data_IF_075203554653
#
_entry.id   IF_075203554653
#
_cell.length_a   1.000
_cell.length_b   1.000
_cell.length_c   1.000
_cell.angle_alpha   90.00
_cell.angle_beta   90.00
_cell.angle_gamma   90.00
#
_symmetry.space_group_name_H-M   'P 1'
#
loop_
_entity.id
_entity.type
_entity.pdbx_description
1 polymer ?
#
# COMPACT_ATOMS: atom_id res chain seq x y z
N UNK A 1 18.07 -3.18 0.96
CA UNK A 1 18.11 -3.64 2.36
C UNK A 1 17.04 -2.58 3.27
N UNK A 2 16.88 -1.85 3.57
CA UNK A 2 15.91 -1.17 4.28
C UNK A 2 14.53 -1.89 4.13
N UNK A 3 14.25 -2.00 3.20
CA UNK A 3 12.29 -2.35 2.91
C UNK A 3 12.63 -3.90 3.15
N UNK A 4 13.89 -4.53 3.06
CA UNK A 4 13.92 -6.04 3.89
C UNK A 4 14.14 -6.28 4.89
N UNK A 5 15.00 -5.58 5.47
CA UNK A 5 15.02 -5.28 7.02
C UNK A 5 14.02 -5.17 7.84
N UNK A 6 12.88 -3.97 7.22
CA UNK A 6 11.08 -3.62 7.81
C UNK A 6 10.48 -4.84 7.50
N UNK A 7 10.46 -5.30 6.27
CA UNK A 7 10.06 -6.40 5.89
C UNK A 7 9.93 -7.79 7.15
N UNK A 8 11.66 -8.18 7.29
CA UNK A 8 11.85 -8.91 8.32
C UNK A 8 11.41 -8.80 9.78
N UNK A 9 11.54 -7.37 10.33
CA UNK A 9 10.80 -6.60 11.45
C UNK A 9 9.42 -6.88 11.45
N UNK A 10 8.89 -6.92 10.49
CA UNK A 10 7.23 -6.32 10.49
C UNK A 10 6.62 -8.52 10.56
N UNK A 11 8.00 -8.80 9.73
CA UNK A 11 7.93 -10.89 10.24
C UNK A 11 7.52 -11.02 11.67
N UNK A 12 8.86 -10.79 11.99
CA UNK A 12 9.36 -11.12 13.50
C UNK A 12 8.89 -10.34 14.34
N UNK A 13 7.80 -9.36 14.29
CA UNK A 13 7.39 -8.63 15.31
C UNK A 13 7.20 -9.19 16.72
N UNK A 14 6.45 -9.96 16.57
CA UNK A 14 6.19 -10.54 18.23
C UNK A 14 7.26 -11.03 18.62
N UNK A 15 8.03 -11.88 18.05
CA UNK A 15 9.38 -12.48 18.96
C UNK A 15 9.97 -11.07 19.27
N UNK A 16 10.69 -9.87 18.95
CA UNK A 16 11.55 -8.92 18.41
C UNK A 16 10.81 -7.94 19.54
N UNK A 17 9.64 -7.61 20.07
CA UNK A 17 8.46 -6.58 20.65
C UNK A 17 9.52 -6.72 22.29
N UNK A 18 10.09 -6.34 22.81
CA UNK A 18 10.58 -6.14 24.21
C UNK A 18 8.94 -7.05 25.32
N UNK A 19 8.15 -6.09 24.51
CA UNK A 19 6.31 -6.18 25.87
C UNK A 19 5.32 -6.61 24.68
N UNK A 20 4.49 -7.34 24.86
CA UNK A 20 3.15 -7.58 24.50
C UNK A 20 2.92 -6.52 23.67
N UNK A 21 2.69 -6.50 22.52
CA UNK A 21 1.46 -5.51 21.58
C UNK A 21 0.77 -5.06 22.18
N UNK A 22 -0.12 -5.70 22.47
CA UNK A 22 -1.98 -5.89 22.83
C UNK A 22 -1.62 -5.32 24.47
N UNK A 23 -0.92 -5.88 25.20
CA UNK A 23 -0.99 -5.39 26.51
C UNK A 23 -0.46 -4.28 26.86
N UNK A 24 -1.22 -3.73 28.03
CA UNK A 24 -1.08 -2.68 28.79
C UNK A 24 -0.42 -2.95 30.44
N UNK A 25 0.64 -2.16 30.76
CA UNK A 25 1.87 -2.32 31.61
C UNK A 25 1.27 -1.92 32.56
N UNK A 26 0.63 -2.81 33.47
CA UNK A 26 0.06 -2.34 34.61
C UNK A 26 -0.83 -1.43 35.18
N UNK A 27 -2.03 -0.77 35.09
CA UNK A 27 -3.15 0.02 34.26
C UNK A 27 -2.79 1.73 35.48
N UNK A 28 -2.06 1.77 36.13
CA UNK A 28 -2.34 3.33 36.42
C UNK A 28 -0.48 3.88 36.58
N UNK A 29 0.38 3.00 36.75
CA UNK A 29 1.79 3.34 37.04
C UNK A 29 2.48 4.11 36.08
N UNK A 30 1.88 3.41 34.59
CA UNK A 30 3.16 3.71 33.51
C UNK A 30 2.69 4.51 32.43
N UNK A 31 1.50 4.97 32.74
CA UNK A 31 1.21 6.68 31.81
C UNK A 31 2.00 7.17 31.18
N UNK A 32 2.29 7.31 29.62
CA UNK A 32 2.88 8.68 29.59
C UNK A 32 4.06 8.80 30.00
N UNK A 33 4.36 7.84 30.28
CA UNK A 33 6.58 7.50 30.88
C UNK A 33 7.22 8.05 29.42
N UNK A 34 8.11 9.46 29.79
CA UNK A 34 8.95 9.43 28.66
C UNK A 34 9.97 8.28 28.67
N UNK A 35 10.66 8.55 27.43
CA UNK A 35 11.66 7.63 27.16
C UNK A 35 12.85 7.25 27.81
N UNK A 36 13.21 5.71 28.42
CA UNK A 36 13.76 4.96 29.66
C UNK A 36 14.51 3.84 29.11
N UNK A 37 15.43 3.31 29.80
CA UNK A 37 15.87 2.43 29.92
C UNK A 37 15.09 0.88 29.91
N UNK A 38 13.73 1.21 30.79
CA UNK A 38 12.59 0.20 30.52
C UNK A 38 12.15 0.15 29.11
N UNK A 39 11.39 1.46 29.16
CA UNK A 39 10.63 1.83 27.82
C UNK A 39 11.67 3.20 27.02
N UNK A 40 12.43 2.20 26.15
CA UNK A 40 13.39 2.82 25.14
C UNK A 40 12.57 4.06 24.24
N UNK A 41 11.07 4.08 23.82
CA UNK A 41 10.43 4.88 22.99
C UNK A 41 9.64 5.18 23.83
N UNK A 42 9.17 5.19 25.39
CA UNK A 42 8.27 5.32 26.50
C UNK A 42 7.24 4.87 26.20
N UNK A 43 6.24 5.25 26.74
CA UNK A 43 4.80 4.73 27.15
C UNK A 43 3.64 5.59 26.78
N UNK A 44 2.74 5.77 26.36
CA UNK A 44 1.39 6.06 25.65
C UNK A 44 -0.08 5.83 27.00
N UNK A 45 -0.61 7.05 26.88
CA UNK A 45 -2.02 7.10 27.88
C UNK A 45 -2.70 5.65 28.20
N UNK A 46 -2.71 4.77 27.47
CA UNK A 46 -3.03 3.29 27.87
C UNK A 46 -1.94 2.54 28.73
N UNK A 47 -1.01 3.08 28.90
CA UNK A 47 0.35 2.30 29.46
C UNK A 47 0.79 1.38 28.84
N UNK A 48 1.18 1.32 27.17
CA UNK A 48 1.85 0.28 26.28
C UNK A 48 2.78 1.19 25.77
N UNK A 49 4.03 0.35 26.08
CA UNK A 49 5.45 0.33 25.26
C UNK A 49 4.79 0.53 23.70
N UNK A 50 5.79 2.11 23.75
CA UNK A 50 5.33 2.73 22.51
C UNK A 50 6.62 1.93 21.19
N UNK A 51 7.79 1.44 22.07
CA UNK A 51 8.79 1.12 20.90
C UNK A 51 7.63 -0.52 20.16
N UNK A 52 7.39 -1.48 21.63
CA UNK A 52 6.75 -2.66 20.73
C UNK A 52 5.56 -2.43 19.96
N UNK A 53 4.63 -1.15 20.30
CA UNK A 53 3.65 -0.89 19.18
C UNK A 53 3.58 -0.15 17.71
N UNK A 54 5.33 0.31 17.95
CA UNK A 54 5.79 0.64 16.21
C UNK A 54 6.25 -0.47 15.77
N UNK A 55 7.10 -1.43 16.34
CA UNK A 55 7.69 -2.78 15.54
C UNK A 55 6.07 -3.87 15.45
N UNK A 56 4.97 -3.85 16.11
CA UNK A 56 3.81 -5.02 15.51
C UNK A 56 3.15 -3.79 14.72
N UNK A 57 2.95 -2.55 14.85
CA UNK A 57 2.26 -1.55 14.10
C UNK A 57 2.93 -1.87 12.52
N UNK A 58 3.77 -1.96 12.32
CA UNK A 58 5.08 -2.03 11.39
C UNK A 58 4.25 -3.28 10.28
N UNK A 59 3.74 -4.59 11.28
CA UNK A 59 3.17 -5.38 10.09
C UNK A 59 1.75 -5.25 10.10
N UNK A 60 0.79 -4.74 10.63
CA UNK A 60 -0.42 -4.06 10.38
C UNK A 60 -0.36 -3.31 9.20
N UNK A 61 0.21 -2.42 9.09
CA UNK A 61 0.59 -1.09 8.25
C UNK A 61 1.13 -1.56 6.98
N UNK A 62 2.23 -2.60 7.20
CA UNK A 62 2.97 -3.06 5.96
C UNK A 62 2.00 -3.73 4.99
N UNK A 63 1.37 -4.99 5.89
CA UNK A 63 0.51 -6.15 5.40
C UNK A 63 -0.70 -5.27 4.56
N UNK A 64 -1.35 -4.42 5.44
CA UNK A 64 -2.95 -3.29 4.51
C UNK A 64 -2.09 -3.29 3.70
N UNK A 65 -1.03 -1.86 2.96
CA UNK A 65 0.03 -1.25 1.75
C UNK A 65 0.17 -2.92 0.90
N UNK A 66 0.99 -3.60 1.36
CA UNK A 66 1.50 -4.69 0.10
C UNK A 66 0.21 -5.60 0.11
N UNK A 67 -1.44 -5.86 0.56
CA UNK A 67 -2.13 -6.99 0.08
C UNK A 67 -3.01 -5.97 -0.50
N UNK A 68 -3.40 -4.80 -0.25
CA UNK A 68 -4.50 -3.61 -1.49
C UNK A 68 -3.22 -3.18 -2.36
N UNK A 69 -2.45 -3.42 -2.28
CA UNK A 69 -1.92 -2.86 -3.66
C UNK A 69 -1.55 -4.24 -4.83
N UNK A 70 -1.48 -5.72 -4.10
CA UNK A 70 -1.01 -6.21 -4.93
C UNK A 70 -2.85 -6.95 -5.40
N UNK A 71 -3.95 -6.82 -5.11
CA UNK A 71 -5.35 -6.81 -4.84
C UNK A 71 -5.60 -5.61 -6.35
N UNK A 72 -5.00 -4.21 -5.86
CA UNK A 72 -5.35 -3.34 -7.03
C UNK A 72 -4.73 -3.65 -8.37
N UNK A 73 -3.20 -3.85 -8.09
CA UNK A 73 -2.66 -4.29 -9.34
C UNK A 73 -2.89 -5.72 -9.63
N UNK A 74 -3.79 -6.71 -9.49
CA UNK A 74 -4.01 -7.77 -9.97
C UNK A 74 -5.37 -7.60 -10.19
N UNK A 75 -6.90 -6.89 -10.27
CA UNK A 75 -7.84 -6.53 -10.83
C UNK A 75 -7.52 -5.08 -11.91
N UNK A 76 -6.78 -3.95 -11.64
CA UNK A 76 -6.69 -3.19 -12.56
C UNK A 76 -5.87 -4.31 -13.88
N UNK A 77 -4.82 -4.66 -13.58
CA UNK A 77 -4.53 -5.48 -14.71
C UNK A 77 -5.37 -6.18 -16.07
N UNK A 78 -6.02 -6.98 -14.90
CA UNK A 78 -6.94 -8.10 -15.75
C UNK A 78 -7.73 -6.88 -16.43
N UNK A 79 -8.52 -5.73 -15.76
CA UNK A 79 -9.15 -4.82 -16.56
C UNK A 79 -8.77 -4.12 -17.81
N UNK A 80 -7.59 -3.10 -17.44
CA UNK A 80 -6.75 -3.09 -18.39
C UNK A 80 -6.55 -3.72 -19.18
N UNK A 81 -6.13 -4.64 -19.59
CA UNK A 81 -5.93 -6.13 -20.68
C UNK A 81 -6.98 -5.99 -21.03
N UNK A 82 -8.40 -6.71 -21.11
CA UNK A 82 -9.11 -7.25 -21.18
C UNK A 82 -9.41 -5.57 -22.33
N UNK A 83 -9.64 -4.37 -21.62
CA UNK A 83 -9.89 -3.22 -22.33
C UNK A 83 -9.14 -3.03 -23.23
N UNK A 84 -7.96 -2.81 -23.09
CA UNK A 84 -6.63 -2.50 -24.24
C UNK A 84 -6.80 -3.51 -25.26
N UNK A 85 -6.31 -4.88 -24.82
CA UNK A 85 -6.77 -5.60 -25.85
C UNK A 85 -7.86 -6.01 -27.14
N UNK A 86 -9.10 -5.97 -26.71
CA UNK A 86 -10.74 -5.70 -27.59
C UNK A 86 -10.84 -4.84 -27.88
N UNK A 87 -10.45 -3.36 -27.49
CA UNK A 87 -10.77 -2.53 -27.65
C UNK A 87 -11.98 -1.75 -28.08
N UNK A 88 -12.33 -1.18 -29.48
CA UNK A 88 -13.81 -0.69 -29.76
C UNK A 88 -14.60 0.01 -28.45
N UNK A 89 -15.76 -0.88 -28.13
CA UNK A 89 -17.29 0.30 -27.87
C UNK A 89 -16.75 -0.66 -26.06
N UNK A 90 -16.43 -1.64 -25.93
CA UNK A 90 -15.91 -2.57 -25.05
C UNK A 90 -14.95 -1.41 -23.64
N UNK A 91 -13.96 -1.36 -24.94
CA UNK A 91 -12.83 -0.33 -24.27
C UNK A 91 -13.77 0.89 -24.11
N UNK A 92 -14.17 0.98 -24.53
CA UNK A 92 -15.25 2.74 -24.35
C UNK A 92 -15.39 2.62 -23.34
N UNK A 93 -16.46 1.73 -23.18
CA UNK A 93 -17.54 1.14 -22.02
C UNK A 93 -16.43 1.07 -20.30
N UNK A 94 -15.62 0.08 -20.50
CA UNK A 94 -15.07 0.22 -19.31
C UNK A 94 -14.31 1.42 -19.06
N UNK A 95 -13.23 1.83 -19.68
CA UNK A 95 -12.61 3.00 -19.41
C UNK A 95 -13.34 4.39 -18.95
N UNK A 96 -14.63 4.86 -19.39
CA UNK A 96 -15.85 5.45 -19.10
C UNK A 96 -16.28 5.27 -17.40
N UNK A 97 -16.34 4.11 -17.51
CA UNK A 97 -16.72 3.43 -15.70
C UNK A 97 -15.29 3.60 -15.11
N UNK A 98 -14.06 3.74 -15.23
CA UNK A 98 -13.26 3.97 -14.96
C UNK A 98 -12.81 5.76 -14.63
N UNK A 99 -13.18 6.42 -15.56
CA UNK A 99 -13.12 7.64 -15.34
C UNK A 99 -14.41 8.35 -14.63
N UNK A 100 -15.48 7.82 -14.39
CA UNK A 100 -16.32 8.15 -13.68
C UNK A 100 -16.07 8.05 -12.34
N UNK A 101 -15.18 6.78 -11.59
CA UNK A 101 -14.70 6.35 -10.60
C UNK A 101 -13.50 6.85 -10.21
N UNK A 102 -12.69 8.05 -11.26
CA UNK A 102 -11.79 8.62 -11.01
C UNK A 102 -11.91 9.94 -10.72
N UNK A 103 -13.24 10.26 -10.93
CA UNK A 103 -13.51 11.77 -11.08
C UNK A 103 -13.81 11.87 -9.35
N UNK A 104 -14.02 11.13 -8.53
CA UNK A 104 -14.32 10.87 -7.57
C UNK A 104 -13.24 10.79 -5.99
N UNK A 105 -12.83 11.97 -5.69
CA UNK A 105 -11.34 11.75 -5.04
C UNK A 105 -11.17 10.50 -4.34
N UNK A 106 -10.47 9.68 -4.74
CA UNK A 106 -10.25 8.51 -3.66
C UNK A 106 -10.28 8.07 -2.00
N UNK A 107 -9.95 9.47 -1.40
CA UNK A 107 -9.66 9.52 0.00
C UNK A 107 -11.21 9.89 0.27
N UNK A 108 -12.09 10.73 -0.52
CA UNK A 108 -13.29 10.19 0.04
C UNK A 108 -14.03 9.28 0.27
N UNK A 109 -13.83 8.66 -1.39
CA UNK A 109 -14.48 7.31 -1.30
C UNK A 109 -14.23 6.73 -0.20
N UNK A 110 -13.46 6.09 -0.08
CA UNK A 110 -12.53 5.33 0.85
C UNK A 110 -13.65 5.81 2.64
N UNK A 111 -12.92 7.03 2.91
CA UNK A 111 -14.18 7.93 4.28
C UNK A 111 -15.49 7.29 4.04
N UNK A 112 -16.17 7.16 3.12
CA UNK A 112 -17.79 7.14 2.83
C UNK A 112 -17.83 5.65 2.95
N UNK A 113 -17.14 5.08 2.26
CA UNK A 113 -17.24 3.79 2.40
C UNK A 113 -16.70 2.91 4.09
N UNK A 114 -16.00 3.31 4.55
CA UNK A 114 -15.76 2.79 5.61
C UNK A 114 -16.43 3.62 6.60
N UNK A 115 -17.44 4.85 6.52
CA UNK A 115 -18.26 5.16 7.57
C UNK A 115 -19.27 4.66 7.49
N UNK A 116 -20.02 3.78 6.35
CA UNK A 116 -21.17 3.23 6.20
C UNK A 116 -20.82 1.65 6.99
N UNK A 117 -19.78 0.94 6.71
CA UNK A 117 -18.95 -0.15 7.13
C UNK A 117 -19.11 -0.53 8.19
N UNK A 118 -19.99 -0.03 9.52
CA UNK A 118 -19.35 -0.55 10.65
C UNK A 118 -18.09 -1.71 10.80
N UNK A 119 -17.30 -1.68 11.29
CA UNK A 119 -16.61 -2.25 12.02
C UNK A 119 -15.16 -2.45 11.27
N UNK A 120 -15.32 -1.78 10.32
CA UNK A 120 -13.88 -2.15 8.99
C UNK A 120 -12.69 -2.70 9.77
N UNK A 121 -12.25 -3.94 10.02
CA UNK A 121 -11.28 -4.57 10.73
C UNK A 121 -10.13 -4.26 9.55
N UNK A 122 -8.82 -4.75 9.73
CA UNK A 122 -7.90 -4.56 8.78
C UNK A 122 -7.94 -5.56 7.49
N UNK A 123 -8.74 -6.83 7.26
CA UNK A 123 -9.08 -7.48 5.80
C UNK A 123 -10.18 -6.48 5.62
N UNK A 124 -10.82 -5.56 6.19
CA UNK A 124 -11.94 -4.45 5.49
C UNK A 124 -11.23 -3.20 4.56
N UNK A 125 -10.10 -3.00 5.25
CA UNK A 125 -9.39 -1.87 4.98
C UNK A 125 -8.39 -2.48 3.97
N UNK A 126 -7.99 -3.75 3.79
CA UNK A 126 -7.02 -4.57 2.93
C UNK A 126 -8.28 -4.11 1.27
N UNK A 127 -9.23 -5.22 1.60
CA UNK A 127 -10.34 -5.01 0.64
C UNK A 127 -10.77 -3.83 0.18
N UNK A 128 -10.87 -2.56 0.81
CA UNK A 128 -11.33 -1.08 0.79
C UNK A 128 -10.10 -0.81 -0.13
N UNK A 129 -9.34 -0.15 -0.07
CA UNK A 129 -7.98 0.22 -0.41
C UNK A 129 -7.81 -0.73 -2.03
N UNK A 130 -7.85 -1.70 -2.00
CA UNK A 130 -7.27 -2.74 -2.71
C UNK A 130 -8.20 -2.05 -4.37
N UNK A 131 -9.50 -2.43 -4.00
CA UNK A 131 -10.84 -2.58 -4.85
C UNK A 131 -10.75 -0.60 -5.34
N UNK A 132 -10.64 0.08 -4.42
CA UNK A 132 -10.43 1.49 -4.55
C UNK A 132 -9.27 2.01 -5.45
N UNK A 133 -8.25 1.06 -5.64
CA UNK A 133 -7.14 1.36 -5.91
C UNK A 133 -6.70 1.31 -7.25
N UNK A 134 -7.04 0.01 -7.76
CA UNK A 134 -7.05 -0.74 -9.03
C UNK A 134 -7.64 0.33 -10.42
N UNK A 135 -8.02 1.64 -9.98
CA UNK A 135 -8.84 2.47 -11.30
C UNK A 135 -7.24 3.10 -12.14
N UNK A 136 -6.41 3.53 -11.34
CA UNK A 136 -5.29 4.07 -11.99
C UNK A 136 -4.43 3.10 -12.58
N UNK A 137 -4.28 1.68 -11.87
CA UNK A 137 -3.09 0.90 -12.79
C UNK A 137 -4.41 0.08 -14.09
N UNK A 138 -5.47 0.02 -13.89
CA UNK A 138 -6.32 -0.54 -15.05
C UNK A 138 -5.87 0.75 -16.60
N UNK A 139 -6.19 2.12 -16.17
CA UNK A 139 -5.53 3.00 -17.42
C UNK A 139 -4.12 2.87 -17.59
N UNK A 140 -3.00 2.24 -16.89
CA UNK A 140 -2.11 2.13 -17.32
C UNK A 140 -1.71 0.65 -17.83
N UNK A 141 -2.07 0.17 -17.99
CA UNK A 141 -2.25 -1.14 -18.07
C UNK A 141 -2.76 -0.99 -19.48
N UNK A 142 -4.18 -0.53 -19.77
CA UNK A 142 -4.80 -0.44 -21.30
C UNK A 142 -4.01 0.84 -21.81
N UNK A 143 -3.19 1.59 -21.36
CA UNK A 143 -2.67 2.58 -22.57
C UNK A 143 -1.05 1.21 -22.60
N UNK A 144 -0.36 0.81 -22.34
CA UNK A 144 0.37 -0.63 -22.31
C UNK A 144 0.43 -1.74 -23.36
N UNK A 145 -1.11 -2.21 -23.17
CA UNK A 145 -1.41 -3.06 -24.18
C UNK A 145 -2.26 -2.89 -25.23
N UNK A 146 -2.22 -1.36 -25.78
CA UNK A 146 -2.55 -0.95 -26.84
C UNK A 146 -1.74 -0.37 -27.51
N UNK A 147 -0.40 0.14 -26.78
CA UNK A 147 1.11 0.11 -27.56
C UNK A 147 1.74 -1.24 -27.99
N UNK A 148 1.37 -2.10 -27.10
CA UNK A 148 1.95 -3.64 -27.29
C UNK A 148 1.34 -4.37 -28.52
N UNK A 149 0.01 -4.22 -28.17
CA UNK A 149 -0.77 -5.29 -29.73
C UNK A 149 -0.50 -5.01 -30.75
N UNK A 150 -0.02 -3.59 -31.20
CA UNK A 150 0.02 -2.77 -32.42
C UNK A 150 1.61 -2.95 -32.88
N UNK A 151 2.83 -3.88 -32.27
CA UNK A 151 3.80 -4.36 -32.59
C UNK A 151 3.98 -5.45 -33.37
N UNK A 152 4.86 -5.19 -34.46
CA UNK A 152 5.39 -6.04 -35.73
C UNK A 152 5.52 -7.85 -35.04
N UNK A 153 5.82 -7.59 -34.27
CA UNK A 153 5.93 -9.33 -33.82
C UNK A 153 4.32 -10.30 -33.33
N UNK A 154 3.39 -9.10 -32.96
CA UNK A 154 2.44 -9.64 -32.28
C UNK A 154 1.58 -10.07 -33.87
N UNK A 155 1.48 -8.88 -34.91
CA UNK A 155 1.01 -9.27 -35.76
C UNK A 155 1.32 -10.40 -36.71
N UNK A 156 2.81 -10.68 -36.57
CA UNK A 156 3.29 -11.96 -37.23
C UNK A 156 3.18 -13.44 -36.25
N UNK A 157 3.04 -13.29 -34.87
CA UNK A 157 2.35 -14.33 -34.40
C UNK A 157 0.88 -14.82 -34.75
N UNK A 158 0.25 -13.37 -34.49
CA UNK A 158 -1.52 -13.66 -35.15
C UNK A 158 -1.45 -14.45 -36.72
N UNK A 159 -0.44 -14.21 -37.43
CA UNK A 159 -0.36 -14.53 -38.86
C UNK A 159 -0.07 -15.83 -38.68
N UNK A 160 0.75 -16.46 -37.92
CA UNK A 160 0.89 -17.91 -37.56
C UNK A 160 -0.24 -18.93 -37.04
N UNK A 161 -1.77 -17.87 -37.05
CA UNK A 161 -2.64 -19.07 -36.48
C UNK A 161 -2.79 -19.02 -35.26
N UNK A 162 -2.09 -18.16 -33.99
CA UNK A 162 -2.57 -18.00 -32.11
C UNK A 162 -3.70 -17.27 -31.88
N UNK A 163 -4.15 -18.13 -31.25
CA UNK A 163 -5.39 -17.25 -30.67
C UNK A 163 -5.18 -15.97 -29.77
N UNK A 164 -6.25 -15.40 -29.84
CA UNK A 164 -6.03 -13.51 -28.82
C UNK A 164 -5.77 -13.48 -27.64
N UNK A 165 -6.33 -14.82 -27.06
CA UNK A 165 -5.88 -15.36 -25.49
C UNK A 165 -4.62 -15.81 -25.54
N UNK A 166 -3.60 -16.45 -26.27
CA UNK A 166 -2.60 -17.01 -26.27
C UNK A 166 -1.58 -15.53 -26.37
N UNK A 167 -1.71 -14.65 -27.66
CA UNK A 167 -1.36 -13.75 -27.98
C UNK A 167 -1.04 -13.20 -26.57
N UNK A 168 -2.23 -12.30 -26.18
CA UNK A 168 -2.21 -11.33 -24.58
C UNK A 168 -1.95 -11.96 -23.23
N UNK A 169 -1.88 -13.68 -23.36
CA UNK A 169 -0.72 -14.05 -21.86
C UNK A 169 0.61 -14.31 -22.14
N UNK A 170 0.87 -14.81 -23.54
CA UNK A 170 1.67 -14.56 -23.78
C UNK A 170 3.22 -14.20 -24.27
N UNK A 171 2.42 -13.10 -25.27
CA UNK A 171 3.16 -12.26 -25.83
C UNK A 171 2.92 -10.67 -25.25
N UNK A 172 1.73 -10.24 -24.73
CA UNK A 172 1.75 -8.89 -24.26
C UNK A 172 1.59 -8.72 -22.71
N UNK A 173 0.94 -9.30 -22.24
CA UNK A 173 0.99 -9.02 -20.73
C UNK A 173 2.47 -9.33 -20.31
N UNK A 174 3.80 -10.28 -20.41
CA UNK A 174 4.84 -10.49 -19.99
C UNK A 174 5.43 -9.00 -20.49
N UNK A 175 4.99 -8.23 -21.22
CA UNK A 175 5.77 -6.60 -21.40
C UNK A 175 5.28 -6.13 -20.63
N UNK A 176 4.26 -6.03 -20.16
CA UNK A 176 3.65 -5.27 -19.38
C UNK A 176 3.54 -5.08 -18.19
N UNK A 177 4.09 -6.63 -17.49
CA UNK A 177 4.15 -6.68 -16.18
C UNK A 177 5.28 -5.67 -15.27
N UNK A 178 6.50 -5.44 -16.19
CA UNK A 178 7.41 -4.45 -15.90
C UNK A 178 7.05 -3.36 -15.40
N UNK A 179 6.28 -2.61 -15.99
CA UNK A 179 5.58 -1.10 -15.68
C UNK A 179 4.83 -0.80 -14.30
N UNK A 180 3.96 -2.43 -14.48
CA UNK A 180 2.54 -2.46 -13.79
C UNK A 180 3.29 -2.54 -12.26
N UNK A 181 5.21 -3.43 -11.86
CA UNK A 181 5.45 -3.80 -10.69
C UNK A 181 6.40 -1.86 -10.41
N UNK A 182 6.44 -1.39 -11.20
CA UNK A 182 6.79 -0.21 -10.82
C UNK A 182 5.97 0.70 -10.28
N UNK A 183 4.78 1.05 -10.87
CA UNK A 183 3.81 1.32 -10.40
C UNK A 183 2.65 1.34 -9.20
N UNK A 184 3.15 -0.16 -9.01
CA UNK A 184 2.49 -1.20 -7.80
C UNK A 184 3.60 -0.48 -6.98
N UNK A 185 4.94 -0.53 -6.88
CA UNK A 185 5.60 -0.32 -5.90
C UNK A 185 5.59 0.70 -5.20
N UNK A 186 5.60 2.15 -5.94
CA UNK A 186 5.31 3.16 -6.11
C UNK A 186 3.76 3.55 -4.87
N UNK A 187 2.49 2.76 -5.54
CA UNK A 187 1.46 2.72 -4.48
C UNK A 187 1.69 2.39 -3.22
N UNK A 188 2.67 1.55 -2.83
CA UNK A 188 2.22 1.12 -1.23
C UNK A 188 2.81 2.21 -0.57
N UNK A 189 3.69 2.96 -0.78
CA UNK A 189 4.12 4.02 -0.20
C UNK A 189 2.79 4.98 0.06
N UNK A 190 1.82 5.57 -1.13
CA UNK A 190 0.80 6.17 -1.27
C UNK A 190 0.15 5.38 -0.14
N UNK A 191 -0.63 4.25 -0.30
CA UNK A 191 -1.62 3.28 0.34
C UNK A 191 -1.20 3.51 2.15
N UNK A 192 0.45 3.33 2.56
CA UNK A 192 0.82 3.51 3.63
C UNK A 192 0.46 4.76 4.42
N UNK A 193 0.26 5.89 3.59
CA UNK A 193 -0.03 7.47 3.99
C UNK A 193 -1.30 7.50 4.16
N UNK A 194 -2.29 6.73 3.00
CA UNK A 194 -3.95 6.85 2.94
C UNK A 194 -4.31 5.38 4.53
N UNK A 195 -3.63 4.94 4.53
CA UNK A 195 -3.88 3.81 5.85
C UNK A 195 -3.36 4.79 7.02
N UNK A 196 -2.55 5.63 7.36
CA UNK A 196 -2.27 6.43 8.37
C UNK A 196 -3.42 7.65 8.68
N UNK A 197 -3.90 8.09 7.52
CA UNK A 197 -4.57 9.55 7.46
C UNK A 197 -5.70 9.01 7.71
N UNK A 198 -6.33 7.53 7.22
CA UNK A 198 -7.92 7.34 7.78
C UNK A 198 -7.50 6.47 9.50
N UNK A 199 -6.78 6.13 9.60
CA UNK A 199 -6.47 5.75 11.02
C UNK A 199 -6.56 6.52 11.98
N UNK A 200 -5.84 8.00 11.45
CA UNK A 200 -5.88 9.13 12.35
C UNK A 200 -7.21 9.81 12.53
N UNK A 201 -7.91 9.47 11.19
CA UNK A 201 -9.65 10.21 11.14
C UNK A 201 -10.26 9.47 11.71
N UNK A 202 -10.02 7.90 12.73
CA UNK A 202 -10.59 7.09 13.65
C UNK A 202 -11.61 6.31 12.51
N UNK A 203 -10.72 5.96 11.37
CA UNK A 203 -11.72 5.08 10.36
C UNK A 203 -11.44 4.28 9.84
N UNK A 204 -10.02 4.40 10.27
CA UNK A 204 -8.47 3.16 10.04
C UNK A 204 -8.50 1.57 11.05
N UNK A 205 -7.20 1.21 11.11
CA UNK A 205 -7.36 0.40 11.87
C UNK A 205 -7.79 0.80 13.47
N UNK A 206 -8.48 0.22 14.16
CA UNK A 206 -9.36 0.15 15.75
C UNK A 206 -8.43 -0.57 16.36
N UNK A 207 -8.40 0.04 17.78
CA UNK A 207 -7.54 -0.65 19.18
C UNK A 207 -8.79 -1.77 19.06
N UNK A 208 -7.77 -3.33 19.60
CA UNK A 208 -6.64 -3.19 20.48
C UNK A 208 -5.40 -2.87 19.12
N UNK A 209 -5.62 -3.34 17.66
CA UNK A 209 -4.54 -3.31 17.38
C UNK A 209 -3.41 -2.35 16.62
N UNK A 210 -2.71 -2.62 16.52
CA UNK A 210 -1.80 -1.22 16.34
C UNK A 210 -1.23 -0.92 15.05
N UNK A 211 -1.43 0.19 14.29
CA UNK A 211 -1.10 0.72 12.86
C UNK A 211 0.19 2.14 13.35
N UNK A 212 0.66 2.55 12.18
CA UNK A 212 1.58 3.20 12.73
C UNK A 212 0.93 4.77 12.66
N UNK A 213 -0.62 4.66 11.75
CA UNK A 213 -1.80 5.53 11.41
C UNK A 213 -2.02 6.03 13.02
N UNK A 214 -2.66 4.79 13.94
CA UNK A 214 -3.68 5.11 14.70
C UNK A 214 -2.67 5.23 16.29
N UNK A 215 -1.24 4.93 16.13
CA UNK A 215 -0.65 4.97 17.41
C UNK A 215 -0.09 6.66 17.54
N UNK A 216 -0.18 7.26 16.26
CA UNK A 216 -0.11 8.68 15.97
C UNK A 216 -1.34 9.35 16.17
N UNK A 217 -2.44 8.93 15.63
CA UNK A 217 -3.90 9.47 16.32
C UNK A 217 -3.56 9.48 17.97
N UNK A 218 -3.56 8.91 18.70
CA UNK A 218 -3.40 8.23 19.82
C UNK A 218 -2.69 9.33 20.18
N UNK A 219 -1.36 9.43 20.10
CA UNK A 219 -0.80 10.66 20.49
C UNK A 219 -0.94 11.90 19.95
N UNK A 220 -1.68 12.06 19.37
CA UNK A 220 -1.95 13.55 18.86
C UNK A 220 -3.29 13.83 19.77
N UNK A 221 -3.94 13.14 19.89
CA UNK A 221 -5.47 13.03 20.52
C UNK A 221 -5.51 13.63 21.59
N UNK A 222 -4.80 13.18 22.89
CA UNK A 222 -4.73 13.78 24.07
C UNK A 222 -4.36 15.53 24.43
N UNK A 223 -4.54 16.06 23.43
CA UNK A 223 -4.24 17.20 23.77
C UNK A 223 -2.79 17.76 24.42
N UNK A 224 -2.15 17.07 24.73
CA UNK A 224 -0.81 16.84 25.36
C UNK A 224 0.39 16.63 24.03
N UNK A 225 0.12 17.00 23.09
CA UNK A 225 1.19 16.35 22.28
C UNK A 225 2.90 16.96 22.52
N UNK A 226 3.11 17.90 22.86
CA UNK A 226 4.42 18.50 23.12
C UNK A 226 5.03 17.72 24.16
N UNK A 227 4.04 17.40 25.18
CA UNK A 227 4.76 16.54 26.73
C UNK A 227 4.50 15.05 26.52
N UNK A 228 3.86 14.64 25.26
CA UNK A 228 3.97 13.30 25.12
C UNK A 228 4.47 12.66 23.64
N UNK A 229 5.60 13.69 23.03
CA UNK A 229 6.17 13.87 21.67
C UNK A 229 5.99 12.31 21.24
N UNK A 230 7.04 11.75 21.76
CA UNK A 230 7.29 10.34 21.67
C UNK A 230 6.45 9.45 21.16
N UNK A 231 5.44 9.64 21.24
CA UNK A 231 3.78 8.54 21.09
C UNK A 231 4.13 8.99 19.15
N UNK A 232 4.00 10.08 18.87
CA UNK A 232 3.31 10.13 17.71
C UNK A 232 4.61 10.54 16.90
N UNK A 233 5.99 10.96 17.22
CA UNK A 233 7.55 10.86 16.20
C UNK A 233 7.70 9.60 16.02
N UNK A 234 8.11 8.80 17.03
CA UNK A 234 8.55 7.25 16.65
C UNK A 234 8.06 6.88 15.54
N UNK A 235 6.63 6.21 15.81
CA UNK A 235 5.72 6.13 14.81
C UNK A 235 5.72 6.75 12.84
N UNK A 236 5.72 8.20 13.23
CA UNK A 236 6.06 9.30 12.16
C UNK A 236 7.43 8.83 11.56
N UNK A 237 8.33 8.40 12.15
CA UNK A 237 9.95 8.61 11.51
C UNK A 237 9.87 7.04 11.23
N UNK A 238 9.25 6.35 11.47
CA UNK A 238 8.83 4.76 10.70
C UNK A 238 8.13 4.59 9.69
N UNK A 239 7.34 5.55 9.60
CA UNK A 239 6.18 5.53 8.25
C UNK A 239 7.34 6.48 7.13
N UNK A 240 7.80 7.49 7.82
CA UNK A 240 8.77 8.48 6.76
C UNK A 240 9.97 7.68 6.17
N UNK A 241 10.65 6.85 6.61
CA UNK A 241 11.93 5.89 6.53
C UNK A 241 11.50 4.93 5.80
N UNK A 242 10.22 4.61 6.08
CA UNK A 242 9.70 3.48 4.95
C UNK A 242 8.85 3.64 3.87
N UNK A 243 8.50 5.02 3.75
CA UNK A 243 8.15 5.52 2.06
C UNK A 243 9.31 5.92 1.38
N UNK A 244 10.40 6.63 2.20
CA UNK A 244 11.62 6.64 1.63
C UNK A 244 12.38 5.60 0.97
N UNK A 245 12.10 4.70 1.53
CA UNK A 245 12.79 3.17 1.53
C UNK A 245 11.84 2.62 0.44
N UNK A 246 10.59 3.07 -0.07
CA UNK A 246 9.92 2.39 -1.28
C UNK A 246 10.20 3.32 -2.48
N UNK A 247 10.01 4.49 -2.11
CA UNK A 247 10.75 5.23 -3.62
C UNK A 247 12.24 5.13 -3.86
N UNK A 248 13.06 4.63 -2.78
CA UNK A 248 14.38 4.45 -3.50
C UNK A 248 14.41 3.03 -3.67
N UNK A 249 13.63 2.12 -3.84
CA UNK A 249 13.48 0.52 -4.33
C UNK A 249 12.98 1.13 -5.72
N UNK A 250 12.06 2.11 -6.16
CA UNK A 250 11.31 2.26 -7.38
C UNK A 250 12.17 3.09 -8.47
N UNK A 251 13.33 3.79 -7.55
CA UNK A 251 14.48 4.31 -8.74
C UNK A 251 15.28 3.91 -8.94
N UNK A 252 15.86 2.83 -7.88
CA UNK A 252 16.37 1.39 -8.60
C UNK A 252 15.87 0.61 -9.75
N UNK A 253 14.51 0.35 -9.65
CA UNK A 253 13.79 -0.85 -10.24
C UNK A 253 13.74 0.23 -11.23
N UNK A 254 13.19 1.17 -11.45
CA UNK A 254 13.37 1.63 -12.95
C UNK A 254 14.41 2.84 -13.75
N UNK A 255 15.49 2.66 -13.27
CA UNK A 255 17.21 2.33 -13.42
C UNK A 255 17.05 1.15 -14.68
N UNK A 256 16.93 -0.16 -13.37
CA UNK A 256 17.25 -1.39 -13.87
C UNK A 256 16.66 -1.73 -15.46
N UNK A 257 15.51 -1.29 -15.38
CA UNK A 257 14.59 -2.02 -16.47
C UNK A 257 15.04 -0.60 -17.82
N UNK A 258 15.45 0.26 -17.05
CA UNK A 258 15.83 1.11 -18.77
C UNK A 258 16.83 1.15 -19.42
N UNK A 259 17.99 0.13 -18.33
CA UNK A 259 19.36 -0.11 -18.83
C UNK A 259 18.89 -0.85 -19.88
N UNK A 260 17.82 -2.43 -19.59
CA UNK A 260 17.53 -2.92 -20.77
C UNK A 260 17.22 -2.94 -22.26
N UNK A 261 16.48 -1.42 -21.81
CA UNK A 261 16.04 -1.13 -23.07
C UNK A 261 17.06 -0.55 -24.01
N UNK A 262 17.98 -0.09 -23.85
CA UNK A 262 19.38 0.46 -24.52
C UNK A 262 19.95 -0.93 -25.41
N UNK A 263 19.85 -1.05 -27.02
CA UNK A 263 20.56 -1.78 -27.52
C UNK A 263 22.00 -1.43 -27.62
N UNK A 264 22.58 -2.81 -27.17
CA UNK A 264 23.91 -2.73 -27.47
C UNK A 264 24.28 -2.18 -28.51
N UNK A 265 25.15 -1.34 -28.43
CA UNK A 265 26.02 -0.39 -29.29
C UNK A 265 27.18 -1.14 -29.82
#
# INVERSE_FOLDING_TARGET
>A
MVLVLLALLAATAPFVAPYDCLASQGILNAKNLSPSLDYPFGTDQFSRDVLSRVICGSRVSLSIAFLSVLLAAAVGTVFGAVAGYLGGWLDALMMRTVDALLAIPRVLLVIAVATLWDGVGIAGLIWLLGLTGWFGVSRLVRALVVSAREDEFVTAVRGLGASDTRILAYHVLPQVIAPVLVAATLSVGNVIVIEAGLSYLGVGVKMPDASWGNIISNGLGDGNFTSTWWVWLFPGIALMVTVLAVNLVVDGLRQALSARQLPAR
#
